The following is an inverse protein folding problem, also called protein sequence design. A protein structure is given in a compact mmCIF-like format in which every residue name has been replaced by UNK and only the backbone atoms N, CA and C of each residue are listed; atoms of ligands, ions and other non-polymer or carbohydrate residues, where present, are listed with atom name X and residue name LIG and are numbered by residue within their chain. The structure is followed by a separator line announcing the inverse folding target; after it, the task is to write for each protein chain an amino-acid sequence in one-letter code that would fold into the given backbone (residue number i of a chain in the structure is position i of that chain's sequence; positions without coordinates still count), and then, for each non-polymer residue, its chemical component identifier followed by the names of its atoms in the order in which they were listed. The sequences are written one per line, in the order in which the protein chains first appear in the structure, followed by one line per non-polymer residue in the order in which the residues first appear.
data_IF_070158486461
#
_entry.id   IF_070158486461
#
_cell.length_a   1.000
_cell.length_b   1.000
_cell.length_c   1.000
_cell.angle_alpha   90.00
_cell.angle_beta   90.00
_cell.angle_gamma   90.00
#
_symmetry.space_group_name_H-M   'P 1'
#
loop_
_entity.id
_entity.type
_entity.pdbx_description
1 polymer ?
#
# COMPACT_ATOMS: atom_id res chain seq x y z
N UNK A 1 -2.43 -6.37 -10.09
CA UNK A 1 -1.86 -5.46 -9.11
C UNK A 1 -2.42 -4.68 -8.54
N UNK A 2 -2.72 -3.43 -9.23
CA UNK A 2 -4.24 -2.41 -7.99
C UNK A 2 -5.42 -3.09 -7.52
N UNK A 3 -5.74 -4.28 -8.10
CA UNK A 3 -7.12 -4.55 -7.15
C UNK A 3 -6.19 -4.68 -6.03
N UNK A 4 -5.42 -5.94 -5.91
CA UNK A 4 -5.29 -6.78 -5.14
C UNK A 4 -4.87 -5.68 -3.93
N UNK A 5 -4.25 -4.55 -4.43
CA UNK A 5 -3.68 -3.72 -3.29
C UNK A 5 -4.55 -2.61 -2.88
N UNK A 6 -5.26 -2.30 -3.58
CA UNK A 6 -7.22 -1.66 -3.37
C UNK A 6 -7.45 -2.75 -1.93
N UNK A 7 -8.14 -3.92 -2.05
CA UNK A 7 -8.44 -4.31 -1.31
C UNK A 7 -7.96 -4.96 -0.10
N UNK A 8 -6.51 -5.25 0.28
CA UNK A 8 -5.79 -5.40 0.86
C UNK A 8 -5.90 -3.70 1.67
N UNK A 9 -5.20 -2.61 1.61
CA UNK A 9 -5.24 -1.78 1.83
C UNK A 9 -6.90 -1.17 2.94
N UNK A 10 -7.86 -1.80 2.48
CA UNK A 10 -9.08 -1.40 3.09
C UNK A 10 -8.99 -2.56 4.47
N UNK A 11 -8.43 -3.42 4.45
CA UNK A 11 -7.97 -4.03 6.12
C UNK A 11 -7.05 -2.99 6.90
N UNK A 12 -7.48 -3.48 8.24
CA UNK A 12 -6.29 -2.88 9.06
C UNK A 12 -4.93 -3.84 9.09
N UNK A 13 -4.59 -4.55 8.29
CA UNK A 13 -3.44 -5.53 8.31
C UNK A 13 -2.96 -4.55 6.97
N UNK A 14 -3.39 -4.25 5.97
CA UNK A 14 -2.82 -3.42 4.59
C UNK A 14 -2.24 -4.93 3.41
N UNK A 15 -1.26 -4.30 3.06
CA UNK A 15 -0.84 -5.20 1.94
C UNK A 15 0.77 -5.73 2.43
N UNK A 16 0.24 -7.40 2.81
CA UNK A 16 1.79 -8.20 2.58
C UNK A 16 2.36 -8.09 1.31
N UNK A 17 3.85 -8.56 1.11
CA UNK A 17 4.26 -7.73 0.49
C UNK A 17 5.05 -9.32 -0.10
N UNK A 18 5.46 -10.04 0.67
CA UNK A 18 5.23 -11.54 0.19
C UNK A 18 4.45 -11.91 -0.64
N UNK A 19 2.88 -11.79 -0.07
CA UNK A 19 1.92 -12.10 -0.45
C UNK A 19 1.68 -11.75 -2.20
N UNK A 20 2.17 -10.70 -2.56
CA UNK A 20 2.13 -9.48 -3.41
C UNK A 20 3.13 -9.87 -4.39
N UNK A 21 4.42 -10.01 -3.74
CA UNK A 21 5.53 -10.79 -4.66
C UNK A 21 5.23 -12.01 -5.19
N UNK A 22 4.83 -12.79 -4.32
CA UNK A 22 4.30 -14.62 -4.77
C UNK A 22 3.21 -14.29 -5.95
N UNK A 23 2.19 -13.73 -6.06
CA UNK A 23 0.81 -13.66 -6.64
C UNK A 23 1.63 -13.06 -7.87
N UNK A 24 2.17 -11.97 -7.56
CA UNK A 24 2.66 -11.19 -9.29
C UNK A 24 3.97 -11.29 -9.29
N UNK A 25 4.66 -12.00 -9.10
CA UNK A 25 6.10 -12.51 -9.70
C UNK A 25 7.02 -11.32 -10.17
N UNK A 26 6.90 -10.42 -9.11
CA UNK A 26 7.55 -8.82 -9.22
C UNK A 26 7.60 -8.27 -7.73
N UNK A 27 8.65 -7.75 -8.08
CA UNK A 27 8.96 -6.90 -6.23
C UNK A 27 8.10 -5.52 -6.91
N UNK A 28 8.00 -5.52 -5.35
CA UNK A 28 6.36 -4.79 -4.83
C UNK A 28 6.79 -3.30 -4.42
N UNK A 29 8.19 -3.37 -3.97
CA UNK A 29 8.93 -1.84 -3.94
C UNK A 29 9.44 -0.95 -5.41
N UNK A 30 9.95 -2.07 -6.37
CA UNK A 30 10.18 -1.60 -7.99
C UNK A 30 8.75 -1.56 -8.62
N UNK A 31 7.62 -1.67 -7.95
CA UNK A 31 6.27 -1.26 -8.60
C UNK A 31 5.74 0.12 -7.84
N UNK A 32 5.81 0.38 -6.23
CA UNK A 32 5.44 1.18 -5.50
C UNK A 32 6.08 2.19 -4.71
N UNK A 33 7.62 1.86 -5.13
CA UNK A 33 8.49 2.96 -4.41
C UNK A 33 8.07 4.45 -4.32
N UNK A 34 7.96 5.10 -5.39
CA UNK A 34 7.72 6.27 -5.42
C UNK A 34 6.40 6.78 -4.98
N UNK A 35 5.50 5.95 -4.99
CA UNK A 35 4.41 6.03 -4.12
C UNK A 35 4.10 5.84 -2.70
N UNK A 36 4.71 4.78 -2.46
CA UNK A 36 5.06 4.67 -1.14
C UNK A 36 5.62 6.09 0.00
N UNK A 37 6.85 6.68 -1.06
CA UNK A 37 7.93 7.85 -0.23
C UNK A 37 6.52 8.92 -0.36
N UNK A 38 5.90 9.30 -0.97
CA UNK A 38 4.73 9.69 -1.40
C UNK A 38 4.00 10.50 -0.34
N UNK A 39 3.10 8.87 0.05
CA UNK A 39 2.23 8.75 0.93
C UNK A 39 2.83 8.88 2.47
N UNK A 40 4.19 8.13 2.78
CA UNK A 40 5.14 8.45 3.90
C UNK A 40 5.15 9.36 4.55
N UNK A 41 5.71 10.20 3.33
CA UNK A 41 5.85 11.71 4.02
C UNK A 41 4.17 12.37 4.50
N UNK A 42 3.36 12.05 3.72
CA UNK A 42 2.10 12.60 4.25
C UNK A 42 1.66 11.66 5.47
N UNK A 43 2.23 11.70 6.16
CA UNK A 43 1.98 9.94 7.22
C UNK A 43 0.08 9.62 7.04
N UNK A 44 0.11 9.15 5.82
CA UNK A 44 -0.89 8.15 5.19
C UNK A 44 -0.82 6.82 5.55
N UNK A 45 0.20 6.31 5.50
CA UNK A 45 0.97 4.95 5.18
C UNK A 45 2.00 4.64 6.42
N UNK A 46 2.11 3.26 7.12
CA UNK A 46 3.51 2.87 7.49
C UNK A 46 4.10 1.39 6.45
N UNK A 47 5.26 1.16 6.84
CA UNK A 47 5.25 0.03 6.21
C UNK A 47 6.51 -0.14 7.68
N UNK A 48 6.74 -1.54 7.83
CA UNK A 48 7.59 -2.06 8.37
C UNK A 48 8.63 -3.32 7.26
N UNK A 49 8.54 -3.18 6.24
CA UNK A 49 9.35 -3.99 5.46
C UNK A 49 8.44 -5.39 4.91
N UNK A 50 7.70 -5.92 5.80
CA UNK A 50 6.98 -6.99 5.31
C UNK A 50 5.69 -6.72 4.92
N UNK A 51 4.65 -5.27 5.78
CA UNK A 51 3.25 -5.53 5.44
C UNK A 51 3.79 -3.48 5.16
N UNK A 52 2.51 -2.77 4.26
CA UNK A 52 2.32 -1.70 4.17
C UNK A 52 0.73 -1.43 4.59
N UNK A 53 0.59 -0.18 5.31
CA UNK A 53 -0.44 -0.37 6.52
C UNK A 53 -1.30 1.08 6.20
N UNK A 54 -2.46 2.07 6.04
CA UNK A 54 -2.83 2.97 6.53
C UNK A 54 -2.59 2.95 7.80
N UNK A 55 -2.56 4.33 8.24
CA UNK A 55 -2.34 5.15 9.38
C UNK A 55 -3.78 5.39 9.90
N UNK A 56 -3.78 6.17 10.68
CA UNK A 56 -5.50 6.01 11.87
C UNK A 56 -5.64 7.66 11.11
N UNK A 57 -4.66 8.73 10.35
CA UNK A 57 -5.05 9.90 9.96
C UNK A 57 -4.92 9.08 8.73
N UNK A 58 -4.40 8.33 7.53
CA UNK A 58 -4.14 7.66 6.58
C UNK A 58 -5.61 7.18 6.02
N UNK A 59 -6.55 6.48 6.99
CA UNK A 59 -7.95 6.23 6.63
C UNK A 59 -9.16 7.06 6.88
N UNK A 60 -8.42 8.26 7.48
CA UNK A 60 -9.53 9.09 7.31
C UNK A 60 -9.95 9.67 5.86
N UNK A 61 -8.81 9.25 5.01
CA UNK A 61 -8.77 9.69 3.56
C UNK A 61 -8.14 8.71 2.84
N UNK A 62 -8.86 7.61 3.36
CA UNK A 62 -8.56 6.11 2.56
C UNK A 62 -8.75 6.23 1.14
N UNK A 63 -9.62 6.88 0.47
CA UNK A 63 -9.97 7.05 -1.08
C UNK A 63 -9.41 7.42 -1.47
N UNK A 64 -8.36 8.40 -1.39
CA UNK A 64 -7.18 9.23 -1.72
C UNK A 64 -5.93 8.35 -1.75
N UNK A 65 -5.82 7.80 -0.87
CA UNK A 65 -4.72 6.76 -1.00
C UNK A 65 -4.44 5.49 -1.81
N UNK A 66 -6.26 4.84 -2.01
CA UNK A 66 -6.68 3.92 -2.58
C UNK A 66 -6.38 4.23 -4.27
N UNK A 67 -6.72 5.41 -4.22
CA UNK A 67 -6.28 6.27 -5.90
C UNK A 67 -4.90 5.44 -6.20
N UNK A 68 -4.15 6.31 -5.26
CA UNK A 68 -2.55 6.00 -5.72
C UNK A 68 -2.32 4.55 -6.08
N UNK A 69 -3.21 3.37 -5.96
CA UNK A 69 -2.47 1.97 -6.26
C UNK A 69 -3.82 2.19 -7.52
N UNK A 70 -4.53 2.54 -8.27
CA UNK A 70 -5.18 2.09 -8.88
C UNK A 70 -5.02 1.90 -10.47
N UNK A 71 -4.09 3.36 -10.65
CA UNK A 71 -3.16 3.83 -11.45
C UNK A 71 -2.14 3.20 -12.08
#
# INVERSE_FOLDING_TARGET
MAEFSFLALRTVRGISIRDFNDKFNTDFFAVYQQRLSRLERMEAILSDGEYVWLTPQGMKFGNAVFREFLL
#
